data_IF_073954551405
#
_entry.id   IF_073954551405
#
_cell.length_a   1.000
_cell.length_b   1.000
_cell.length_c   1.000
_cell.angle_alpha   90.00
_cell.angle_beta   90.00
_cell.angle_gamma   90.00
#
_symmetry.space_group_name_H-M   'P 1'
#
loop_
_entity.id
_entity.type
_entity.pdbx_description
1 polymer ?
#
# COMPACT_ATOMS: atom_id res chain seq x y z
N UNK A 1 17.22 20.11 -10.22
CA UNK A 1 17.41 20.00 -8.63
C UNK A 1 17.90 18.49 -9.02
N UNK A 2 19.06 17.88 -8.59
CA UNK A 2 19.54 17.00 -9.25
C UNK A 2 18.86 15.64 -7.78
N UNK A 3 18.62 14.42 -8.55
CA UNK A 3 18.48 13.97 -7.61
C UNK A 3 19.10 13.15 -6.66
N UNK A 4 19.25 13.18 -5.43
CA UNK A 4 20.50 12.55 -4.64
C UNK A 4 19.89 11.10 -4.03
N UNK A 5 20.71 9.93 -4.54
CA UNK A 5 20.35 8.44 -5.09
C UNK A 5 21.60 7.78 -4.24
N UNK A 6 21.50 7.10 -3.50
CA UNK A 6 22.71 5.80 -3.27
C UNK A 6 22.76 4.68 -4.29
N UNK A 7 24.05 4.45 -5.12
CA UNK A 7 23.87 3.07 -6.20
C UNK A 7 23.48 2.10 -5.45
N UNK A 8 23.04 1.96 -4.72
CA UNK A 8 22.66 0.45 -3.84
C UNK A 8 21.36 0.59 -4.00
N UNK A 9 20.57 1.69 -3.83
CA UNK A 9 19.03 1.74 -4.09
C UNK A 9 18.88 1.40 -5.71
N UNK A 10 19.59 1.88 -6.56
CA UNK A 10 19.07 1.56 -7.96
C UNK A 10 19.46 -0.28 -8.41
N UNK A 11 20.68 -0.26 -7.69
CA UNK A 11 20.77 -1.90 -8.00
C UNK A 11 19.79 -2.66 -7.12
N UNK A 12 19.16 -2.64 -6.06
CA UNK A 12 18.05 -3.26 -5.06
C UNK A 12 16.99 -3.18 -5.95
N UNK A 13 16.51 -2.42 -6.74
CA UNK A 13 15.82 -2.25 -7.84
C UNK A 13 16.13 -3.17 -9.09
N UNK A 14 17.10 -3.22 -9.44
CA UNK A 14 17.25 -3.52 -10.80
C UNK A 14 17.56 -5.02 -10.72
N UNK A 15 17.87 -6.01 -9.31
CA UNK A 15 18.01 -7.71 -8.63
C UNK A 15 16.57 -7.99 -8.64
N UNK A 16 15.57 -6.96 -8.12
CA UNK A 16 14.25 -7.19 -8.29
C UNK A 16 13.60 -7.22 -9.83
N UNK A 17 13.60 -6.27 -10.34
CA UNK A 17 13.19 -5.73 -11.76
C UNK A 17 14.01 -6.63 -12.74
N UNK A 18 14.02 -7.67 -13.21
CA UNK A 18 14.74 -7.88 -14.53
C UNK A 18 14.18 -7.53 -15.72
N UNK A 19 13.07 -7.07 -15.94
CA UNK A 19 12.31 -6.06 -16.70
C UNK A 19 12.90 -5.06 -16.79
N UNK A 20 13.31 -4.11 -15.85
CA UNK A 20 13.45 -2.83 -16.39
C UNK A 20 15.26 -2.37 -16.57
N UNK A 21 15.79 -3.97 -16.00
CA UNK A 21 17.33 -4.37 -16.52
C UNK A 21 17.27 -4.29 -17.87
N UNK A 22 16.56 -5.20 -18.41
CA UNK A 22 16.20 -5.49 -20.39
C UNK A 22 15.84 -4.28 -20.76
N UNK A 23 14.89 -3.44 -20.52
CA UNK A 23 14.89 -1.53 -20.58
C UNK A 23 15.78 -0.90 -21.21
N UNK A 24 16.46 -0.61 -19.72
CA UNK A 24 17.97 0.14 -19.19
C UNK A 24 18.94 -0.49 -20.36
N UNK A 25 19.00 -1.76 -20.35
CA UNK A 25 19.98 -2.40 -21.50
C UNK A 25 19.53 -2.44 -22.68
N UNK A 26 18.49 -2.26 -23.42
CA UNK A 26 17.91 -2.16 -24.14
C UNK A 26 18.11 -3.95 -24.95
N UNK A 27 17.62 -4.95 -24.42
CA UNK A 27 17.61 -6.29 -24.50
C UNK A 27 16.42 -6.64 -24.86
N UNK A 28 16.33 -7.92 -25.76
CA UNK A 28 14.79 -8.47 -26.00
C UNK A 28 14.46 -8.62 -25.11
N UNK A 29 15.06 -9.98 -24.61
CA UNK A 29 14.52 -10.77 -23.15
C UNK A 29 15.36 -10.45 -21.85
N UNK A 30 14.00 -10.73 -20.98
CA UNK A 30 14.57 -10.01 -19.34
C UNK A 30 16.20 -11.16 -19.08
N UNK A 31 16.94 -10.60 -18.86
CA UNK A 31 18.34 -10.82 -18.53
C UNK A 31 18.09 -11.85 -16.83
N UNK A 32 18.79 -13.05 -16.60
CA UNK A 32 18.54 -13.77 -15.35
C UNK A 32 20.05 -13.22 -14.38
N UNK A 33 19.20 -12.90 -13.33
CA UNK A 33 20.69 -12.34 -12.18
C UNK A 33 21.32 -13.58 -11.64
N UNK A 34 22.87 -13.75 -11.42
CA UNK A 34 23.74 -14.83 -11.79
C UNK A 34 24.67 -14.46 -10.19
N UNK A 35 24.99 -13.04 -10.38
CA UNK A 35 25.83 -12.38 -8.83
C UNK A 35 25.16 -10.99 -8.81
N UNK A 36 25.05 -10.35 -7.25
CA UNK A 36 25.14 -9.27 -7.04
C UNK A 36 26.35 -8.93 -6.20
N UNK A 37 26.91 -7.77 -6.07
CA UNK A 37 27.66 -7.55 -5.14
C UNK A 37 29.01 -8.40 -5.34
N UNK A 38 29.58 -8.71 -6.85
CA UNK A 38 30.47 -9.98 -6.57
C UNK A 38 31.81 -9.73 -6.27
N UNK A 39 32.47 -10.22 -5.46
CA UNK A 39 33.66 -9.95 -5.05
C UNK A 39 34.73 -10.73 -6.36
N UNK A 40 35.74 -9.91 -6.56
CA UNK A 40 36.62 -9.77 -7.68
C UNK A 40 38.47 -9.50 -7.23
N UNK A 41 39.32 -10.05 -7.31
CA UNK A 41 40.30 -9.47 -7.04
C UNK A 41 40.52 -7.77 -7.33
N UNK A 42 40.04 -7.22 -8.69
CA UNK A 42 40.45 -5.88 -9.01
C UNK A 42 39.28 -5.06 -8.39
N UNK A 43 38.39 -5.66 -7.46
CA UNK A 43 37.06 -5.08 -6.49
C UNK A 43 35.76 -6.06 -6.33
N UNK A 44 34.81 -4.95 -6.38
CA UNK A 44 33.23 -5.42 -6.22
C UNK A 44 32.54 -5.17 -7.39
N UNK A 45 32.09 -5.94 -8.18
CA UNK A 45 31.04 -6.09 -9.21
C UNK A 45 30.12 -5.67 -8.57
N UNK A 46 29.00 -4.46 -9.25
CA UNK A 46 27.55 -4.11 -8.89
C UNK A 46 26.88 -5.50 -9.20
N UNK A 47 26.73 -5.99 -10.59
CA UNK A 47 25.42 -6.87 -10.79
C UNK A 47 26.51 -7.80 -12.00
N UNK A 48 25.75 -8.99 -12.38
CA UNK A 48 26.47 -9.97 -13.16
C UNK A 48 25.18 -10.83 -13.48
N UNK A 49 24.46 -10.29 -14.74
CA UNK A 49 23.31 -11.58 -15.27
C UNK A 49 23.95 -12.22 -16.58
N UNK A 50 23.19 -13.56 -16.61
CA UNK A 50 22.90 -14.35 -17.71
C UNK A 50 21.91 -13.63 -18.54
N UNK A 51 22.10 -13.64 -19.88
CA UNK A 51 21.61 -13.44 -21.04
C UNK A 51 21.76 -13.90 -22.20
N UNK A 52 21.06 -15.21 -22.66
CA UNK A 52 21.44 -15.93 -23.77
C UNK A 52 22.34 -16.88 -23.45
N UNK A 53 23.07 -16.89 -24.59
CA UNK A 53 24.93 -17.45 -24.21
C UNK A 53 25.32 -16.79 -23.52
N UNK A 54 25.25 -15.72 -22.99
CA UNK A 54 26.00 -14.28 -22.60
C UNK A 54 26.24 -14.08 -21.33
N UNK A 55 26.94 -13.19 -20.99
CA UNK A 55 27.04 -12.97 -19.49
C UNK A 55 27.32 -11.06 -20.06
N UNK A 56 26.19 -10.64 -18.76
CA UNK A 56 26.25 -9.45 -18.43
C UNK A 56 26.97 -8.47 -17.47
N UNK A 57 27.95 -7.93 -17.77
CA UNK A 57 28.74 -6.97 -16.93
C UNK A 57 28.18 -5.77 -16.69
N UNK A 58 27.66 -5.95 -15.15
CA UNK A 58 27.09 -4.01 -15.40
C UNK A 58 27.58 -3.48 -14.20
N UNK A 59 28.34 -2.13 -14.50
CA UNK A 59 29.06 -1.04 -13.19
C UNK A 59 27.91 -0.21 -13.14
N UNK A 60 27.64 0.19 -11.91
CA UNK A 60 26.43 1.38 -12.41
C UNK A 60 27.09 2.18 -11.17
N UNK A 61 26.66 3.66 -11.64
CA UNK A 61 27.23 4.86 -11.29
C UNK A 61 25.85 5.72 -11.44
N UNK A 62 25.38 5.87 -9.73
CA UNK A 62 24.55 6.67 -10.12
C UNK A 62 25.02 8.77 -9.84
N UNK A 63 25.95 8.84 -10.76
CA UNK A 63 26.78 9.82 -10.96
C UNK A 63 27.22 10.05 -12.83
N UNK A 64 27.33 11.50 -13.26
CA UNK A 64 28.01 11.50 -14.56
C UNK A 64 29.09 10.22 -14.83
N UNK A 65 29.33 10.28 -16.10
CA UNK A 65 30.42 9.37 -16.27
C UNK A 65 31.89 9.36 -15.84
N UNK A 66 33.21 8.83 -15.88
CA UNK A 66 34.18 9.67 -15.18
C UNK A 66 35.52 8.30 -15.86
N UNK A 67 36.34 8.44 -16.38
CA UNK A 67 37.50 7.68 -16.71
C UNK A 67 37.70 6.61 -15.76
N UNK A 68 37.85 6.67 -14.59
CA UNK A 68 38.06 5.45 -13.61
C UNK A 68 36.98 4.32 -13.82
N UNK A 69 35.95 4.81 -14.28
CA UNK A 69 34.88 3.54 -14.24
C UNK A 69 34.92 3.00 -15.47
N UNK A 70 35.30 3.32 -16.11
CA UNK A 70 35.27 2.75 -17.75
C UNK A 70 36.44 1.17 -17.35
N UNK A 71 38.17 2.26 -16.78
CA UNK A 71 38.58 1.47 -16.58
C UNK A 71 38.64 0.16 -15.61
N UNK A 72 37.74 1.01 -14.31
CA UNK A 72 37.09 -0.81 -13.78
C UNK A 72 36.39 -1.42 -14.14
N UNK A 73 35.73 -0.88 -15.15
CA UNK A 73 34.70 -2.09 -15.82
C UNK A 73 35.67 -2.96 -16.60
N UNK A 74 36.78 -2.77 -17.39
CA UNK A 74 38.06 -3.25 -17.57
C UNK A 74 38.85 -4.35 -17.21
N UNK A 75 38.81 -4.07 -15.74
CA UNK A 75 39.38 -4.67 -14.55
C UNK A 75 38.57 -5.97 -14.38
N UNK A 76 37.32 -5.72 -14.17
CA UNK A 76 36.25 -6.87 -13.63
C UNK A 76 35.47 -7.46 -14.94
N UNK A 77 36.50 -7.40 -16.28
CA UNK A 77 36.05 -7.89 -17.40
C UNK A 77 37.24 -9.20 -17.51
N UNK A 78 38.09 -8.50 -17.36
CA UNK A 78 39.65 -9.49 -17.33
C UNK A 78 39.88 -10.95 -16.08
N UNK A 79 39.11 -10.15 -14.64
CA UNK A 79 39.38 -10.82 -13.97
C UNK A 79 37.88 -12.08 -13.87
N UNK A 80 36.91 -12.05 -14.61
CA UNK A 80 35.57 -12.54 -15.22
C UNK A 80 36.18 -13.77 -16.12
N UNK A 81 37.04 -13.24 -17.11
CA UNK A 81 37.53 -14.12 -17.84
C UNK A 81 38.51 -15.00 -17.43
N UNK A 82 39.32 -15.06 -16.45
CA UNK A 82 40.37 -15.49 -15.49
C UNK A 82 39.43 -16.60 -14.86
N UNK A 83 38.28 -16.40 -14.44
CA UNK A 83 37.48 -16.89 -13.64
C UNK A 83 36.81 -18.06 -14.46
N UNK A 84 36.40 -17.71 -16.08
CA UNK A 84 35.59 -18.62 -16.55
C UNK A 84 36.89 -19.52 -16.87
N UNK A 85 38.36 -19.24 -17.38
CA UNK A 85 39.43 -20.08 -17.67
C UNK A 85 39.90 -21.42 -16.45
N UNK A 86 39.50 -20.70 -15.24
CA UNK A 86 39.70 -21.45 -14.19
C UNK A 86 37.92 -22.29 -14.30
N UNK A 87 37.33 -22.46 -14.73
CA UNK A 87 36.33 -23.09 -14.48
C UNK A 87 35.01 -22.67 -13.24
N UNK A 88 35.33 -21.52 -12.51
CA UNK A 88 34.80 -21.05 -11.16
C UNK A 88 33.62 -19.48 -11.97
N UNK A 89 33.65 -19.88 -13.42
CA UNK A 89 32.52 -19.08 -14.10
C UNK A 89 32.44 -19.81 -14.92
N UNK A 90 30.97 -19.88 -15.14
CA UNK A 90 30.26 -20.30 -16.93
C UNK A 90 30.86 -19.76 -17.82
N UNK A 91 31.65 -20.50 -18.87
CA UNK A 91 31.51 -20.38 -20.42
C UNK A 91 30.56 -19.77 -21.20
N UNK A 92 30.91 -18.10 -21.96
CA UNK A 92 30.27 -17.69 -22.73
C UNK A 92 30.92 -15.74 -22.91
N UNK A 93 30.39 -15.80 -23.60
CA UNK A 93 31.31 -14.07 -24.04
C UNK A 93 30.56 -13.00 -22.95
N UNK A 94 31.52 -12.21 -22.68
CA UNK A 94 31.25 -11.16 -21.51
C UNK A 94 30.83 -9.57 -22.14
N UNK A 95 29.82 -9.31 -22.22
CA UNK A 95 29.21 -8.23 -22.85
C UNK A 95 29.24 -7.63 -21.12
N UNK A 96 30.11 -6.19 -21.81
CA UNK A 96 30.36 -4.77 -20.46
C UNK A 96 29.60 -3.75 -20.77
N UNK A 97 28.72 -3.67 -19.56
CA UNK A 97 27.88 -2.26 -19.68
C UNK A 97 28.57 -1.54 -18.40
N UNK A 98 28.45 0.07 -18.79
CA UNK A 98 28.40 0.60 -17.51
C UNK A 98 27.41 1.79 -17.88
N UNK A 99 26.64 2.07 -16.54
CA UNK A 99 25.36 3.04 -16.01
C UNK A 99 25.55 3.96 -15.66
N UNK A 100 25.65 5.15 -16.37
CA UNK A 100 26.04 6.61 -15.70
C UNK A 100 24.71 7.05 -15.83
N UNK A 101 24.37 8.46 -14.95
CA UNK A 101 23.65 9.21 -15.42
C UNK A 101 23.26 10.54 -16.30
N UNK A 102 25.00 10.41 -16.48
CA UNK A 102 25.14 11.31 -17.43
C UNK A 102 26.16 11.23 -18.57
N UNK A 103 25.91 11.21 -19.65
CA UNK A 103 27.34 10.53 -20.68
C UNK A 103 27.41 11.67 -21.84
N UNK A 104 28.47 12.05 -22.75
CA UNK A 104 28.76 12.59 -23.74
C UNK A 104 28.70 11.19 -24.97
N UNK A 105 28.51 12.18 -26.14
CA UNK A 105 29.45 11.28 -26.96
C UNK A 105 30.06 11.13 -27.64
N UNK A 106 31.36 11.82 -27.23
CA UNK A 106 32.85 11.40 -27.15
C UNK A 106 33.18 10.28 -25.89
N UNK A 107 32.45 10.59 -25.03
CA UNK A 107 32.90 9.50 -23.90
C UNK A 107 32.14 7.86 -24.44
N UNK A 108 30.71 7.95 -24.90
CA UNK A 108 30.30 6.69 -25.27
C UNK A 108 31.25 6.26 -26.20
N UNK A 109 31.32 6.70 -27.49
CA UNK A 109 32.37 6.42 -28.52
C UNK A 109 33.81 5.41 -27.90
N UNK A 110 34.32 6.45 -26.94
CA UNK A 110 35.56 6.08 -26.37
C UNK A 110 35.17 4.73 -25.49
N UNK A 111 34.03 4.60 -24.53
CA UNK A 111 33.67 3.28 -24.07
C UNK A 111 33.74 1.82 -25.40
N UNK A 112 33.00 2.10 -26.27
CA UNK A 112 32.63 1.40 -27.57
C UNK A 112 33.84 1.07 -28.15
N UNK A 113 34.93 1.92 -27.92
CA UNK A 113 36.41 1.09 -28.69
C UNK A 113 36.65 0.58 -27.73
N UNK A 114 36.96 0.67 -26.46
CA UNK A 114 37.29 -0.24 -25.09
C UNK A 114 36.30 -1.41 -24.77
N UNK A 115 35.30 -1.77 -26.00
CA UNK A 115 34.07 -3.18 -25.97
C UNK A 115 33.42 -2.59 -24.46
N UNK A 116 33.38 -1.72 -24.14
CA UNK A 116 32.21 -1.30 -22.58
C UNK A 116 31.09 -0.75 -23.69
N UNK A 117 29.84 -1.23 -23.37
CA UNK A 117 28.71 -0.06 -23.24
C UNK A 117 28.42 0.68 -22.55
N UNK A 118 28.11 2.06 -22.67
CA UNK A 118 27.95 3.13 -22.03
C UNK A 118 26.59 3.29 -21.71
N UNK A 119 25.84 3.11 -21.22
CA UNK A 119 24.16 3.14 -21.16
C UNK A 119 23.97 4.42 -20.37
N UNK A 120 23.44 5.52 -20.78
CA UNK A 120 22.63 6.39 -19.98
C UNK A 120 21.17 6.30 -19.12
N UNK A 121 21.06 6.01 -17.76
CA UNK A 121 19.59 5.71 -17.44
C UNK A 121 19.29 6.86 -16.26
N UNK A 122 18.08 7.48 -16.48
CA UNK A 122 17.99 8.16 -14.98
C UNK A 122 17.56 7.26 -13.54
N UNK A 123 17.73 7.79 -13.05
CA UNK A 123 17.58 7.01 -11.49
C UNK A 123 15.84 7.38 -11.10
N UNK A 124 15.84 8.45 -11.63
CA UNK A 124 14.37 8.62 -11.14
C UNK A 124 13.53 7.29 -11.90
N UNK A 125 13.15 7.22 -13.07
CA UNK A 125 12.08 6.33 -13.69
C UNK A 125 12.88 5.13 -12.68
N UNK A 126 13.99 4.48 -12.73
CA UNK A 126 14.56 3.32 -11.49
C UNK A 126 13.00 3.60 -10.74
N UNK A 127 13.59 4.23 -9.51
CA UNK A 127 12.33 4.69 -8.38
C UNK A 127 10.98 4.64 -8.86
N UNK A 128 10.77 5.59 -9.84
CA UNK A 128 9.32 5.34 -10.39
C UNK A 128 8.84 4.06 -10.88
N UNK A 129 9.82 3.20 -11.28
CA UNK A 129 9.09 2.23 -11.55
C UNK A 129 8.79 0.89 -10.81
N UNK A 130 9.87 1.10 -9.55
CA UNK A 130 9.96 0.60 -8.13
C UNK A 130 8.45 0.64 -7.87
N UNK A 131 8.06 2.51 -7.55
CA UNK A 131 6.99 2.52 -7.03
C UNK A 131 5.93 2.12 -7.78
N UNK A 132 5.97 1.99 -8.97
CA UNK A 132 4.52 2.04 -9.54
C UNK A 132 4.19 0.37 -9.43
N UNK A 133 5.40 -0.80 -9.42
CA UNK A 133 4.98 -1.91 -9.63
C UNK A 133 5.19 -2.65 -8.24
N UNK A 134 5.99 -1.60 -7.18
CA UNK A 134 5.57 -2.54 -5.72
C UNK A 134 4.34 -1.80 -5.32
N UNK A 135 3.81 -0.59 -5.74
CA UNK A 135 2.42 0.10 -4.88
C UNK A 135 1.13 -0.72 -4.80
N UNK A 136 0.68 -1.23 -5.76
CA UNK A 136 -0.62 -2.34 -6.04
C UNK A 136 -0.28 -3.29 -5.02
N UNK A 137 1.15 -4.35 -4.75
CA UNK A 137 1.14 -5.31 -4.40
C UNK A 137 1.58 -5.25 -2.86
N UNK A 138 2.32 -4.06 -2.06
CA UNK A 138 2.62 -3.57 -1.16
C UNK A 138 1.60 -2.95 -0.23
N UNK A 139 0.86 -1.93 -1.34
CA UNK A 139 -0.50 -1.10 -0.67
C UNK A 139 -1.78 -2.05 -0.94
N UNK A 140 -2.25 -2.07 0.02
CA UNK A 140 -4.01 -2.39 -0.27
C UNK A 140 -5.12 -0.96 0.08
N UNK A 141 -3.90 -0.78 -1.14
CA UNK A 141 -4.44 1.47 -0.66
C UNK A 141 -5.36 2.03 -2.09
N UNK A 142 -5.95 0.69 -2.91
CA UNK A 142 -6.28 1.84 -3.80
C UNK A 142 -7.46 2.01 -2.87
N UNK A 143 -8.33 1.14 -1.96
CA UNK A 143 -8.77 1.67 -1.55
C UNK A 143 -8.80 2.48 -0.52
N UNK A 144 -9.88 3.74 -0.50
CA UNK A 144 -9.43 5.33 0.02
C UNK A 144 -11.11 5.04 1.42
N UNK A 145 -11.09 5.77 2.19
CA UNK A 145 -12.46 5.67 2.89
C UNK A 145 -13.28 6.55 2.24
N UNK A 146 -14.90 5.87 2.44
CA UNK A 146 -16.08 6.57 1.60
C UNK A 146 -17.02 6.96 2.60
N UNK A 147 -17.56 8.35 2.32
CA UNK A 147 -18.42 8.92 2.73
C UNK A 147 -20.10 8.71 1.80
N UNK A 148 -20.40 7.77 3.42
CA UNK A 148 -21.66 7.45 2.98
C UNK A 148 -23.48 8.09 3.46
N UNK A 149 -22.98 9.00 4.31
CA UNK A 149 -23.54 10.04 4.87
C UNK A 149 -24.41 8.93 6.04
N UNK A 150 -23.70 7.93 6.64
CA UNK A 150 -24.52 7.44 7.53
C UNK A 150 -23.37 7.54 8.97
N UNK A 151 -24.60 8.30 9.90
CA UNK A 151 -23.71 8.88 10.88
C UNK A 151 -22.96 7.99 12.03
N UNK A 152 -24.24 6.81 12.41
CA UNK A 152 -23.28 6.08 13.23
C UNK A 152 -23.74 4.65 12.62
N UNK A 153 -23.17 3.84 13.97
CA UNK A 153 -23.03 2.04 12.96
C UNK A 153 -24.69 1.82 13.63
N UNK A 154 -25.10 2.32 14.69
CA UNK A 154 -26.38 1.67 14.83
C UNK A 154 -27.75 1.88 13.91
N UNK A 155 -27.97 2.92 12.94
CA UNK A 155 -28.72 3.59 12.23
C UNK A 155 -28.44 2.44 10.48
N UNK A 156 -28.05 1.09 11.05
CA UNK A 156 -28.37 0.10 10.63
C UNK A 156 -29.20 -0.97 11.14
N UNK A 157 -29.29 -0.67 12.07
CA UNK A 157 -30.02 -1.86 13.32
C UNK A 157 -31.65 -2.21 12.53
N UNK A 158 -32.24 -1.09 12.19
CA UNK A 158 -33.61 -1.98 11.54
C UNK A 158 -33.76 -2.94 10.64
N UNK A 159 -32.95 -2.40 9.60
CA UNK A 159 -33.10 -3.08 8.25
C UNK A 159 -32.46 -4.36 8.26
N UNK A 160 -30.82 -4.82 9.25
CA UNK A 160 -30.53 -5.78 9.73
C UNK A 160 -31.59 -6.67 10.17
N UNK A 161 -32.34 -6.35 11.04
CA UNK A 161 -33.08 -6.66 11.98
C UNK A 161 -34.00 -7.74 11.37
N UNK A 162 -34.59 -6.74 10.14
CA UNK A 162 -35.48 -7.62 9.35
C UNK A 162 -35.56 -8.75 8.42
N UNK A 163 -33.55 -8.57 8.44
CA UNK A 163 -33.00 -9.68 7.20
C UNK A 163 -33.72 -11.02 7.88
N UNK A 164 -33.84 -11.16 9.09
CA UNK A 164 -34.38 -12.48 9.83
C UNK A 164 -35.40 -13.00 8.98
N UNK A 165 -36.12 -11.44 8.68
CA UNK A 165 -38.07 -11.92 8.13
C UNK A 165 -37.69 -12.28 6.84
N UNK A 166 -36.86 -11.54 6.26
CA UNK A 166 -37.13 -11.11 5.01
C UNK A 166 -35.92 -11.28 4.31
N UNK A 167 -35.62 -11.51 2.53
CA UNK A 167 -34.09 -11.70 1.67
C UNK A 167 -34.79 -10.70 0.65
N UNK A 168 -35.52 -9.59 0.08
CA UNK A 168 -35.42 -8.95 -0.39
C UNK A 168 -35.87 -7.18 -0.27
N UNK A 169 -34.94 -6.72 -0.96
CA UNK A 169 -34.75 -5.16 -1.03
C UNK A 169 -35.98 -4.59 -1.15
N UNK A 170 -36.86 -5.05 -1.93
CA UNK A 170 -38.08 -4.52 -2.49
C UNK A 170 -38.93 -4.77 -1.59
N UNK A 171 -39.44 -5.59 -0.51
CA UNK A 171 -39.46 -5.54 0.91
C UNK A 171 -38.89 -5.18 1.96
N UNK A 172 -37.61 -4.88 1.64
CA UNK A 172 -37.35 -4.06 2.62
C UNK A 172 -37.84 -2.96 2.03
N UNK A 173 -37.91 -2.29 1.34
CA UNK A 173 -38.55 -0.61 1.06
C UNK A 173 -40.32 -0.42 1.78
N UNK A 174 -40.59 -1.56 1.74
CA UNK A 174 -42.04 -1.25 1.98
C UNK A 174 -41.91 -1.27 3.91
N UNK A 175 -41.11 -2.00 4.04
CA UNK A 175 -40.96 -2.33 6.15
C UNK A 175 -39.58 -1.24 6.52
N UNK A 176 -38.87 -0.46 5.96
CA UNK A 176 -38.07 0.36 6.83
C UNK A 176 -38.44 1.91 6.51
N UNK A 177 -38.82 2.43 7.60
CA UNK A 177 -39.01 4.11 6.92
C UNK A 177 -37.63 5.05 6.46
N UNK A 178 -38.15 5.78 5.35
CA UNK A 178 -37.41 6.86 5.20
C UNK A 178 -37.71 6.74 3.41
N UNK A 179 -36.42 7.46 2.80
CA UNK A 179 -36.09 7.50 1.04
C UNK A 179 -35.73 6.33 0.35
N UNK A 180 -35.36 5.77 -0.54
CA UNK A 180 -35.02 4.63 -0.77
C UNK A 180 -33.90 5.30 -1.17
N UNK A 181 -33.08 6.34 -1.31
CA UNK A 181 -32.10 6.42 -1.31
C UNK A 181 -30.82 6.38 0.25
N UNK A 182 -32.13 6.45 1.39
CA UNK A 182 -31.43 6.43 2.68
C UNK A 182 -31.52 4.80 2.75
N UNK A 183 -32.49 4.11 2.65
CA UNK A 183 -32.64 2.16 2.36
C UNK A 183 -31.27 1.81 1.71
N UNK A 184 -31.12 2.48 0.35
CA UNK A 184 -30.01 2.00 -0.18
C UNK A 184 -28.26 2.31 0.50
N UNK A 185 -28.21 3.29 1.22
CA UNK A 185 -26.97 4.22 1.78
C UNK A 185 -26.83 3.01 2.83
N UNK A 186 -27.97 2.71 4.17
CA UNK A 186 -28.15 1.84 5.41
C UNK A 186 -27.30 0.10 4.49
N UNK A 187 -28.00 -0.64 3.19
CA UNK A 187 -27.49 -1.46 2.92
C UNK A 187 -26.03 -1.48 2.63
N UNK A 188 -25.90 -0.35 1.44
CA UNK A 188 -24.42 -0.20 1.24
C UNK A 188 -23.76 -0.24 2.37
N UNK A 189 -23.78 0.58 3.65
CA UNK A 189 -22.81 0.49 4.75
C UNK A 189 -22.97 -0.89 5.35
N UNK A 190 -24.20 -1.60 5.62
CA UNK A 190 -23.78 -2.33 6.12
C UNK A 190 -23.02 -3.69 5.10
N UNK A 191 -23.28 -3.33 4.23
CA UNK A 191 -22.12 -4.40 2.90
C UNK A 191 -20.73 -4.08 3.19
N UNK A 192 -20.36 -2.80 3.28
CA UNK A 192 -19.10 -2.62 3.84
C UNK A 192 -18.70 -2.77 5.33
N UNK A 193 -19.46 -2.80 6.25
CA UNK A 193 -19.46 -3.76 6.90
C UNK A 193 -19.06 -5.64 7.60
N UNK A 194 -19.53 -5.97 6.00
CA UNK A 194 -19.36 -7.59 5.83
C UNK A 194 -20.20 -8.06 6.75
N UNK A 195 -21.55 -7.19 7.23
CA UNK A 195 -22.97 -7.73 7.57
C UNK A 195 -23.49 -8.53 6.85
N UNK A 196 -23.48 -7.81 5.61
CA UNK A 196 -24.64 -8.74 4.86
C UNK A 196 -23.98 -9.42 3.23
N UNK A 197 -24.22 -9.76 2.80
CA UNK A 197 -24.45 -10.14 0.98
C UNK A 197 -25.21 -9.53 0.39
N UNK A 198 -24.61 -8.70 -0.31
CA UNK A 198 -25.59 -8.33 -1.52
C UNK A 198 -25.11 -8.01 -3.17
N UNK A 199 -25.31 -7.55 -3.92
CA UNK A 199 -25.31 -7.21 -4.72
C UNK A 199 -25.77 -6.11 -5.53
N UNK A 200 -25.06 -4.81 -6.07
CA UNK A 200 -25.47 -3.77 -6.35
C UNK A 200 -27.01 -3.79 -7.53
N UNK A 201 -28.10 -3.30 -7.37
CA UNK A 201 -29.24 -3.47 -8.44
C UNK A 201 -29.77 -5.00 -7.96
N UNK A 202 -29.59 -6.09 -7.22
CA UNK A 202 -30.17 -7.09 -7.12
C UNK A 202 -31.36 -7.07 -5.97
N UNK A 203 -32.29 -7.62 -6.19
CA UNK A 203 -33.26 -7.95 -5.08
C UNK A 203 -32.92 -8.99 -4.21
N UNK A 204 -32.05 -9.42 -3.99
CA UNK A 204 -31.68 -10.69 -3.32
C UNK A 204 -30.64 -10.21 -2.46
N UNK A 205 -30.82 -10.07 -0.90
CA UNK A 205 -30.19 -9.90 -0.30
C UNK A 205 -30.11 -10.77 1.18
N UNK A 206 -28.98 -11.04 2.03
CA UNK A 206 -28.87 -12.08 3.33
C UNK A 206 -27.61 -11.80 4.13
N UNK A 207 -27.80 -12.07 5.28
CA UNK A 207 -27.12 -11.89 6.54
C UNK A 207 -25.87 -12.86 6.32
N UNK A 208 -24.62 -12.59 6.54
CA UNK A 208 -23.65 -13.06 6.48
C UNK A 208 -23.53 -14.09 7.69
N UNK A 209 -22.26 -14.64 8.06
CA UNK A 209 -22.38 -15.18 9.47
C UNK A 209 -21.66 -14.07 10.60
N UNK A 210 -20.72 -12.81 10.13
CA UNK A 210 -20.71 -11.76 11.25
C UNK A 210 -22.63 -11.30 11.46
N UNK A 211 -23.19 -11.13 10.77
CA UNK A 211 -24.08 -10.29 10.32
C UNK A 211 -25.04 -11.09 11.42
N UNK A 212 -25.11 -12.81 11.28
CA UNK A 212 -25.83 -13.32 12.39
C UNK A 212 -25.85 -12.82 13.64
N UNK A 213 -24.17 -13.31 14.05
CA UNK A 213 -24.00 -12.93 15.07
C UNK A 213 -23.85 -11.52 15.45
N UNK A 214 -23.99 -10.54 15.34
CA UNK A 214 -24.60 -9.22 15.14
C UNK A 214 -26.14 -9.13 15.61
N UNK A 215 -26.68 -9.45 15.14
CA UNK A 215 -28.13 -9.59 15.03
C UNK A 215 -28.55 -10.37 16.44
N UNK A 216 -27.76 -11.89 16.94
CA UNK A 216 -28.09 -12.21 17.81
C UNK A 216 -27.77 -11.68 19.61
N UNK A 217 -26.74 -10.83 19.25
CA UNK A 217 -26.20 -10.11 20.46
C UNK A 217 -27.18 -8.48 20.82
N UNK A 218 -27.97 -8.76 20.00
CA UNK A 218 -28.79 -7.21 20.02
C UNK A 218 -29.22 -6.51 21.54
N UNK A 219 -28.98 -5.66 22.18
CA UNK A 219 -29.86 -4.84 23.21
C UNK A 219 -31.48 -5.22 23.07
N UNK A 220 -31.66 -5.98 24.20
CA UNK A 220 -33.09 -6.28 24.15
C UNK A 220 -34.30 -5.56 24.97
N UNK A 221 -33.70 -4.33 25.39
CA UNK A 221 -33.71 -3.51 25.81
C UNK A 221 -33.61 -1.93 25.56
N UNK A 222 -32.50 -1.47 25.22
CA UNK A 222 -32.35 -0.68 24.09
C UNK A 222 -31.35 -0.56 22.88
N UNK A 223 -32.21 -0.97 21.76
CA UNK A 223 -32.29 -1.76 20.48
C UNK A 223 -31.85 -0.86 19.72
N UNK A 224 -31.97 0.84 20.42
CA UNK A 224 -31.53 1.96 19.13
C UNK A 224 -29.90 1.69 19.14
N UNK A 225 -28.83 1.49 20.12
CA UNK A 225 -28.18 1.66 20.83
C UNK A 225 -27.22 0.10 20.23
N UNK A 226 -25.56 0.63 19.74
CA UNK A 226 -24.97 -0.57 19.55
C UNK A 226 -25.05 -1.11 20.89
N UNK A 227 -25.10 -2.20 21.55
CA UNK A 227 -24.96 -3.02 22.88
C UNK A 227 -23.17 -3.17 22.74
N UNK A 228 -23.07 -3.81 23.74
CA UNK A 228 -21.26 -3.59 24.08
C UNK A 228 -20.76 -4.73 23.09
N UNK A 229 -21.84 -6.35 23.40
CA UNK A 229 -21.80 -7.05 22.23
C UNK A 229 -21.76 -7.15 21.30
N UNK A 230 -22.15 -5.91 20.49
CA UNK A 230 -22.37 -6.21 19.03
C UNK A 230 -20.84 -5.09 18.62
N UNK A 231 -20.75 -4.13 19.75
CA UNK A 231 -19.47 -3.22 19.64
C UNK A 231 -18.73 -4.19 19.52
N UNK A 232 -18.18 -4.96 21.06
CA UNK A 232 -16.81 -6.53 20.46
C UNK A 232 -16.50 -6.70 19.32
N UNK A 233 -17.57 -7.07 19.08
CA UNK A 233 -17.68 -8.24 17.65
C UNK A 233 -17.45 -7.59 16.92
N UNK A 234 -17.87 -6.25 15.99
CA UNK A 234 -17.31 -5.19 15.22
C UNK A 234 -16.29 -5.15 15.33
N UNK A 235 -15.56 -4.56 16.53
CA UNK A 235 -14.29 -3.80 16.84
C UNK A 235 -13.42 -5.14 16.77
N UNK A 236 -13.22 -6.38 17.47
CA UNK A 236 -12.60 -7.61 16.85
C UNK A 236 -12.40 -7.85 15.27
N UNK A 237 -13.93 -8.00 14.61
CA UNK A 237 -13.71 -8.06 13.15
C UNK A 237 -12.63 -6.76 12.37
N UNK A 238 -13.04 -5.41 12.65
CA UNK A 238 -12.45 -4.61 12.55
C UNK A 238 -10.61 -4.80 12.51
N UNK A 239 -10.30 -5.04 13.72
CA UNK A 239 -8.88 -5.02 14.01
C UNK A 239 -8.15 -6.48 13.34
N UNK A 240 -8.85 -7.02 12.95
CA UNK A 240 -8.47 -8.37 12.10
C UNK A 240 -8.56 -7.90 10.93
N UNK A 241 -9.33 -7.24 10.48
CA UNK A 241 -9.64 -6.99 8.74
C UNK A 241 -9.87 -5.60 8.17
N UNK A 242 -8.51 -4.67 8.54
CA UNK A 242 -8.84 -3.30 8.27
C UNK A 242 -8.57 -3.22 6.80
N UNK A 243 -8.68 -4.05 6.11
CA UNK A 243 -8.31 -3.51 4.70
C UNK A 243 -9.44 -3.89 3.98
N UNK A 244 -10.48 -4.69 4.50
CA UNK A 244 -11.68 -5.84 4.04
C UNK A 244 -12.50 -4.70 3.21
N UNK A 245 -12.57 -3.31 3.56
CA UNK A 245 -14.15 -2.70 3.15
C UNK A 245 -12.67 -1.06 3.42
N UNK A 246 -13.95 -0.36 2.22
CA UNK A 246 -13.22 1.40 2.48
C UNK A 246 -14.04 1.91 4.15
N UNK A 247 -15.26 1.39 4.45
CA UNK A 247 -15.52 1.85 5.50
C UNK A 247 -14.57 1.10 6.79
N UNK A 248 -14.28 0.18 6.57
CA UNK A 248 -13.62 -0.29 7.72
C UNK A 248 -12.44 0.20 7.87
N UNK A 249 -11.71 0.24 6.47
CA UNK A 249 -10.46 1.51 6.43
C UNK A 249 -10.65 2.62 7.60
N UNK A 250 -11.72 3.36 7.29
CA UNK A 250 -12.02 4.83 7.64
C UNK A 250 -12.15 4.83 9.28
N UNK A 251 -12.71 3.61 9.34
CA UNK A 251 -12.74 3.76 10.60
C UNK A 251 -11.14 3.23 11.30
N UNK A 252 -10.38 2.80 10.72
CA UNK A 252 -8.64 2.09 10.78
C UNK A 252 -8.46 4.10 10.90
N UNK A 253 -8.21 4.21 9.80
CA UNK A 253 -7.49 5.20 9.55
C UNK A 253 -8.23 7.13 10.37
N UNK A 254 -8.95 6.86 10.92
CA UNK A 254 -9.44 7.65 12.29
C UNK A 254 -8.71 7.58 13.20
N UNK A 255 -8.85 6.53 13.74
CA UNK A 255 -7.43 6.17 15.03
C UNK A 255 -6.81 6.45 15.06
N UNK A 256 -5.75 5.69 13.60
CA UNK A 256 -4.61 5.99 14.06
C UNK A 256 -4.40 7.62 13.46
N UNK A 257 -5.04 8.50 13.25
CA UNK A 257 -4.98 10.00 12.99
C UNK A 257 -5.28 10.40 14.31
N UNK A 258 -5.93 10.10 15.01
CA UNK A 258 -5.62 10.19 16.72
C UNK A 258 -4.62 10.28 17.04
N UNK A 259 -4.04 8.50 17.05
CA UNK A 259 -3.20 8.68 17.61
C UNK A 259 -1.47 8.91 17.45
N UNK A 260 -1.48 9.68 15.80
CA UNK A 260 -0.45 10.17 15.22
C UNK A 260 -0.42 11.82 15.97
N UNK A 261 -1.55 12.43 15.95
CA UNK A 261 -1.89 14.02 16.98
C UNK A 261 -1.45 13.66 17.94
N UNK A 262 -1.87 12.42 18.77
CA UNK A 262 -1.53 12.48 20.13
C UNK A 262 -0.47 12.80 20.89
N UNK A 263 0.60 12.36 20.16
CA UNK A 263 2.27 12.79 20.02
C UNK A 263 2.22 13.99 20.17
N UNK A 264 1.77 15.09 19.38
CA UNK A 264 2.19 16.36 19.52
C UNK A 264 1.10 17.36 20.50
N UNK A 265 0.16 16.76 20.73
CA UNK A 265 -0.98 17.38 21.94
C UNK A 265 -2.31 16.14 22.14
N UNK A 266 -3.04 16.95 23.40
CA UNK A 266 -3.56 15.62 23.75
C UNK A 266 -4.60 16.27 25.11
N UNK A 267 -6.05 15.96 25.10
CA UNK A 267 -6.95 15.77 24.11
C UNK A 267 -6.63 16.36 22.85
N UNK A 268 -6.68 15.39 21.81
CA UNK A 268 -6.69 15.42 20.44
C UNK A 268 -7.54 16.83 19.65
N UNK A 269 -7.43 18.21 19.63
CA UNK A 269 -8.66 18.85 19.36
C UNK A 269 -9.20 18.35 17.97
N UNK A 270 -10.84 18.52 18.09
CA UNK A 270 -11.49 18.05 16.71
C UNK A 270 -10.92 19.14 15.42
N UNK A 271 -10.57 20.16 15.14
CA UNK A 271 -9.88 21.02 14.60
C UNK A 271 -8.85 20.40 13.51
N UNK A 272 -8.00 19.93 14.91
CA UNK A 272 -6.85 19.09 13.77
C UNK A 272 -6.83 17.98 13.08
N UNK A 273 -7.87 17.29 14.08
CA UNK A 273 -8.21 16.19 13.29
C UNK A 273 -8.66 16.22 11.86
N UNK A 274 -9.76 17.29 11.74
CA UNK A 274 -10.54 17.55 10.47
C UNK A 274 -9.43 17.37 9.24
N UNK A 275 -8.40 18.13 9.80
CA UNK A 275 -7.13 18.36 8.24
C UNK A 275 -6.11 17.65 8.48
N UNK A 276 -5.66 17.05 9.70
CA UNK A 276 -4.86 15.58 9.24
C UNK A 276 -5.55 14.12 8.63
N UNK A 277 -6.92 14.13 9.09
CA UNK A 277 -7.79 12.90 8.66
C UNK A 277 -8.03 12.88 7.10
N UNK A 278 -8.17 14.29 6.94
CA UNK A 278 -8.48 13.96 5.10
C UNK A 278 -7.03 13.92 4.85
N UNK A 279 -5.70 14.20 5.25
CA UNK A 279 -4.23 14.06 4.36
C UNK A 279 -4.02 12.56 4.81
N UNK A 280 -4.56 11.70 5.53
CA UNK A 280 -3.78 10.92 5.94
C UNK A 280 -4.71 9.53 5.33
N UNK A 281 -5.87 9.91 5.33
CA UNK A 281 -7.15 8.95 4.45
C UNK A 281 -6.88 9.24 2.96
N UNK A 282 -5.60 10.00 2.25
CA UNK A 282 -5.64 10.11 0.98
C UNK A 282 -6.98 10.63 0.19
N UNK A 283 -7.52 12.01 1.12
CA UNK A 283 -8.82 12.09 0.71
C UNK A 283 -8.80 13.46 0.21
N UNK A 284 -7.46 14.39 0.43
CA UNK A 284 -7.01 15.56 0.32
C UNK A 284 -7.98 16.30 -0.82
N UNK A 285 -7.68 15.77 -1.97
CA UNK A 285 -8.43 16.03 -2.85
C UNK A 285 -9.37 15.74 -3.32
N UNK A 286 -10.32 15.07 -2.62
CA UNK A 286 -11.84 14.72 -3.10
C UNK A 286 -12.59 15.25 -1.90
N UNK A 287 -12.28 15.31 -0.40
CA UNK A 287 -12.92 16.42 0.12
C UNK A 287 -12.42 17.61 0.70
N UNK A 288 -12.71 18.40 -0.74
CA UNK A 288 -11.80 19.81 -0.35
C UNK A 288 -12.85 20.57 0.37
N UNK A 289 -13.75 21.02 0.20
CA UNK A 289 -14.67 21.98 1.18
C UNK A 289 -14.74 21.24 2.68
N UNK A 290 -14.65 22.39 3.49
CA UNK A 290 -14.52 22.39 5.11
C UNK A 290 -15.74 21.15 5.62
N UNK A 291 -16.59 21.50 5.43
CA UNK A 291 -18.03 21.05 5.49
C UNK A 291 -17.70 19.65 5.11
N UNK A 292 -17.01 18.82 4.00
CA UNK A 292 -16.63 17.49 3.69
C UNK A 292 -16.03 16.98 4.30
N UNK A 293 -15.09 17.30 4.64
CA UNK A 293 -13.88 16.96 5.96
C UNK A 293 -14.36 16.84 6.76
N UNK A 294 -15.23 17.91 7.82
CA UNK A 294 -15.69 17.66 8.58
C UNK A 294 -17.06 16.68 8.86
N UNK A 295 -17.54 16.62 7.95
CA UNK A 295 -18.79 15.37 7.64
C UNK A 295 -18.09 14.03 8.29
N UNK A 296 -17.38 13.77 7.43
CA UNK A 296 -16.21 12.34 7.02
C UNK A 296 -15.55 12.00 8.34
N UNK A 297 -14.96 13.29 8.75
CA UNK A 297 -14.17 13.21 9.67
C UNK A 297 -15.15 12.71 11.14
N UNK A 298 -16.14 13.85 11.22
CA UNK A 298 -17.45 13.44 12.30
C UNK A 298 -18.18 11.99 12.45
N UNK A 299 -18.49 11.83 11.04
CA UNK A 299 -18.40 10.17 10.21
C UNK A 299 -17.64 9.36 11.23
N UNK A 300 -16.66 9.29 10.67
CA UNK A 300 -15.78 8.32 11.06
C UNK A 300 -15.59 8.46 12.69
N UNK A 301 -15.10 9.46 13.52
CA UNK A 301 -15.22 9.37 14.84
C UNK A 301 -16.38 8.89 15.63
N UNK A 302 -17.32 8.98 14.84
CA UNK A 302 -18.27 8.54 15.38
C UNK A 302 -18.37 6.83 15.79
N UNK A 303 -18.26 5.87 14.55
CA UNK A 303 -17.98 5.15 14.43
C UNK A 303 -17.00 4.75 15.56
N UNK A 304 -15.83 4.98 15.49
CA UNK A 304 -14.76 4.68 16.23
C UNK A 304 -15.27 5.02 17.83
N UNK A 305 -16.02 5.80 18.30
CA UNK A 305 -16.90 6.13 19.39
C UNK A 305 -17.53 4.59 19.36
N UNK A 306 -18.84 4.61 18.96
CA UNK A 306 -19.35 3.44 18.91
C UNK A 306 -18.52 2.21 19.27
N UNK A 307 -17.41 2.29 18.67
CA UNK A 307 -16.67 0.05 18.80
C UNK A 307 -16.21 0.75 20.18
N UNK A 308 -16.06 2.08 20.82
CA UNK A 308 -15.28 2.19 22.05
C UNK A 308 -13.54 2.49 21.96
N UNK A 309 -13.45 2.65 20.71
CA UNK A 309 -11.79 3.28 20.21
C UNK A 309 -11.67 4.48 20.61
N UNK A 310 -12.39 5.04 20.32
CA UNK A 310 -11.85 6.99 20.96
C UNK A 310 -13.49 6.86 22.03
N UNK A 311 -12.86 8.10 22.43
CA UNK A 311 -14.06 8.74 23.87
C UNK A 311 -14.14 10.52 22.76
N UNK A 312 -14.79 10.97 23.17
CA UNK A 312 -15.83 12.52 22.70
C UNK A 312 -15.83 13.35 23.39
N UNK A 313 -15.64 14.54 23.30
CA UNK A 313 -16.45 15.75 23.80
C UNK A 313 -16.61 16.49 22.34
N UNK A 314 -17.56 17.65 22.52
CA UNK A 314 -17.84 18.19 21.26
C UNK A 314 -16.58 18.68 20.21
N UNK A 315 -15.63 19.31 21.33
CA UNK A 315 -14.11 19.86 20.05
C UNK A 315 -12.87 19.09 20.63
N UNK A 316 -12.86 18.09 21.74
CA UNK A 316 -11.91 17.14 21.33
C UNK A 316 -11.91 15.54 21.84
N UNK A 317 -10.82 15.11 20.84
CA UNK A 317 -11.12 13.97 20.66
C UNK A 317 -10.26 12.75 22.12
N UNK A 318 -10.14 12.21 22.88
CA UNK A 318 -9.73 10.60 23.33
C UNK A 318 -9.41 10.10 22.97
N UNK A 319 -7.98 9.15 23.43
CA UNK A 319 -7.61 7.99 22.80
C UNK A 319 -8.23 6.79 24.53
N UNK A 320 -8.67 5.51 23.92
CA UNK A 320 -8.87 4.94 24.74
C UNK A 320 -8.21 3.55 24.68
N UNK A 321 -7.80 2.40 25.73
CA UNK A 321 -7.08 1.50 25.75
C UNK A 321 -7.38 0.57 24.64
N UNK A 322 -8.81 0.45 24.57
CA UNK A 322 -8.85 -0.46 23.14
C UNK A 322 -8.32 0.22 22.07
N UNK A 323 -8.37 1.90 21.77
CA UNK A 323 -7.96 2.43 20.26
C UNK A 323 -5.73 2.09 20.75
N UNK A 324 -5.71 2.29 22.10
CA UNK A 324 -4.27 1.51 21.84
C UNK A 324 -4.27 0.47 21.45
N UNK A 325 -5.18 -0.41 21.94
CA UNK A 325 -5.02 -2.19 21.05
C UNK A 325 -4.67 -2.17 19.86
N UNK A 326 -6.01 -1.28 19.45
CA UNK A 326 -5.95 -1.10 18.27
C UNK A 326 -4.86 -1.21 17.12
N UNK A 327 -4.80 0.43 17.62
CA UNK A 327 -3.63 0.52 16.84
C UNK A 327 -2.21 -0.02 16.71
N UNK A 328 -1.68 -1.02 17.80
CA UNK A 328 -0.82 -2.03 17.87
C UNK A 328 -0.68 -2.84 17.00
N UNK A 329 -2.16 -3.40 16.77
CA UNK A 329 -2.47 -4.70 15.75
C UNK A 329 -2.47 -3.78 14.73
N UNK A 330 -2.90 -2.91 14.17
CA UNK A 330 -2.66 -2.14 12.84
C UNK A 330 -1.74 -2.13 12.62
N UNK A 331 -0.41 -1.20 13.03
CA UNK A 331 0.48 -1.85 12.83
C UNK A 331 1.11 -2.98 12.48
N UNK A 332 0.81 -4.21 13.65
CA UNK A 332 1.35 -5.35 13.09
C UNK A 332 1.14 -6.29 11.80
N UNK A 333 -0.78 -6.16 11.52
CA UNK A 333 -0.97 -6.07 10.00
C UNK A 333 -0.14 -5.42 8.85
N UNK A 334 -0.50 -3.87 9.16
CA UNK A 334 0.35 -3.42 8.00
C UNK A 334 1.92 -3.83 7.94
N UNK A 335 2.51 -4.39 9.16
CA UNK A 335 4.15 -4.70 8.57
C UNK A 335 4.09 -6.46 7.84
N UNK A 336 2.60 -7.26 8.23
CA UNK A 336 2.90 -8.46 8.11
C UNK A 336 2.99 -8.65 6.77
N UNK A 337 1.81 -7.24 6.42
CA UNK A 337 1.10 -7.47 4.97
C UNK A 337 2.64 -7.27 3.90
N UNK A 338 3.03 -5.85 4.57
CA UNK A 338 4.38 -5.49 3.68
C UNK A 338 5.50 -6.21 3.23
N UNK A 339 5.59 -6.86 4.57
CA UNK A 339 6.52 -8.33 4.12
C UNK A 339 5.62 -9.17 3.24
N UNK A 340 4.78 -9.46 3.06
CA UNK A 340 4.46 -10.47 2.54
C UNK A 340 4.44 -9.72 0.46
N UNK A 341 4.47 -9.08 0.40
CA UNK A 341 4.24 -7.98 -0.77
C UNK A 341 5.75 -8.28 -1.06
N UNK A 342 6.65 -7.94 -0.67
CA UNK A 342 8.06 -8.30 -0.82
C UNK A 342 8.64 -9.10 -1.11
N UNK A 343 8.18 -10.46 -0.73
CA UNK A 343 8.11 -11.58 -1.40
C UNK A 343 8.07 -11.97 -2.53
N UNK A 344 6.62 -11.39 -3.28
CA UNK A 344 6.06 -11.25 -4.25
C UNK A 344 6.82 -10.40 -5.15
N UNK A 345 7.29 -9.38 -4.93
CA UNK A 345 8.07 -8.20 -5.82
C UNK A 345 9.34 -9.02 -5.94
#
# INVERSE_FOLDING_TARGET
MKLEVRESQIEDVLVSAGVLTRQILNLEDEPRLLSRQMILPSGRLDLLYAYQAKLLLIELKAVEFRHNFLDQVLSYKADLLQYQQKGKLLQGDIESYLLCTEATSSEKSLAKKRGVNLTQYDPREVLDFFYENFKPIAFFTETKPIDIGIWNLHLVHEFIYLLQQTNSVIRLRELVDGSQKTLYNKIKFAFELRLINWLPNQDTISLTNLGKQYVERKDKILPERLSEEQAELLRKFVMQNPYESAVILGIAAVVESVFALSKNTYPVPMEQLIDFFAYYAGKYFDWQTPKAKFNATRMYSNYAVDLGLLAKTDDTIYFTPEGFRFTVQMQMHKNLKMVESLRVF
#
